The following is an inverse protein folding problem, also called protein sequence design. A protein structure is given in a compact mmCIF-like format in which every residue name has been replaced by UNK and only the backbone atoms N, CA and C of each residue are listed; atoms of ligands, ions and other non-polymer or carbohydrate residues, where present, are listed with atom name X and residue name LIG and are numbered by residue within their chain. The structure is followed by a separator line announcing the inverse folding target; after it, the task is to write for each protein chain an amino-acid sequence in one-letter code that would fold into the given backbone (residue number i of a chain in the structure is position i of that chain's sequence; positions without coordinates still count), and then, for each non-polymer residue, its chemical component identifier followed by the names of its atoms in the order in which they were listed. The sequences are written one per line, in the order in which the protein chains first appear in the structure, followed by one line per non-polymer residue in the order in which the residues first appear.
data_IF_581292813941
#
_entry.id   IF_581292813941
#
_cell.length_a   1.000
_cell.length_b   1.000
_cell.length_c   1.000
_cell.angle_alpha   90.00
_cell.angle_beta   90.00
_cell.angle_gamma   90.00
#
_symmetry.space_group_name_H-M   'P 1'
#
loop_
_entity.id
_entity.type
_entity.pdbx_description
1 polymer ?
#
# COMPACT_ATOMS: atom_id res chain seq x y z
N UNK A 1 9.76 31.37 -2.50
CA UNK A 1 8.00 30.66 -2.01
C UNK A 1 6.92 30.37 -3.32
N UNK A 2 6.99 29.34 -3.46
CA UNK A 2 5.63 28.92 -4.32
C UNK A 2 4.54 29.22 -4.15
N UNK A 3 4.01 29.77 -4.49
CA UNK A 3 2.18 30.62 -4.52
C UNK A 3 1.33 28.79 -4.23
N UNK A 4 0.98 28.78 -2.94
CA UNK A 4 -0.08 27.92 -2.34
C UNK A 4 -1.21 27.99 -3.11
N UNK A 5 -1.89 27.15 -4.52
CA UNK A 5 -3.03 27.34 -4.62
C UNK A 5 -3.99 26.60 -4.02
N UNK A 6 -3.57 25.30 -3.24
CA UNK A 6 -5.05 24.50 -2.95
C UNK A 6 -4.29 24.36 -1.16
N UNK A 7 -5.06 24.83 -0.37
CA UNK A 7 -4.57 24.22 0.96
C UNK A 7 -4.91 22.72 1.64
N UNK A 8 -4.23 21.97 2.59
CA UNK A 8 -4.61 21.05 2.53
C UNK A 8 -5.73 20.70 4.25
N UNK A 9 -6.51 20.40 4.11
CA UNK A 9 -7.84 20.12 4.99
C UNK A 9 -7.62 18.46 5.39
N UNK A 10 -7.61 17.89 6.19
CA UNK A 10 -8.13 16.79 6.70
C UNK A 10 -9.32 16.02 6.72
N UNK A 11 -10.17 16.58 6.90
CA UNK A 11 -11.94 16.67 6.86
C UNK A 11 -12.08 15.44 8.00
N UNK A 12 -12.71 14.52 7.46
CA UNK A 12 -13.18 13.12 8.53
C UNK A 12 -11.65 12.19 8.50
N UNK A 13 -10.90 12.77 7.23
CA UNK A 13 -10.14 11.52 7.34
C UNK A 13 -9.13 11.35 8.50
N UNK A 14 -8.99 10.14 9.07
CA UNK A 14 -8.24 9.10 10.48
C UNK A 14 -6.71 9.53 10.39
N UNK A 15 -6.07 9.94 10.97
CA UNK A 15 -4.62 9.87 10.64
C UNK A 15 -3.87 8.84 11.74
N UNK A 16 -2.96 7.46 11.25
CA UNK A 16 -2.19 6.81 12.07
C UNK A 16 -0.70 7.32 11.44
N UNK A 17 0.14 7.14 13.16
CA UNK A 17 1.31 6.72 12.58
C UNK A 17 1.74 5.82 11.82
N UNK A 18 2.95 5.97 10.83
CA UNK A 18 3.42 4.95 10.00
C UNK A 18 4.70 3.66 10.79
N UNK A 19 4.18 3.07 11.58
CA UNK A 19 4.86 2.01 12.26
C UNK A 19 5.30 2.80 13.89
N UNK A 20 6.29 2.60 14.35
CA UNK A 20 6.50 3.46 15.19
C UNK A 20 7.71 4.76 14.80
N UNK A 21 7.16 5.44 14.18
CA UNK A 21 7.86 6.73 13.40
C UNK A 21 6.86 7.83 13.66
N UNK A 22 7.65 8.81 13.73
CA UNK A 22 6.70 10.45 14.31
C UNK A 22 5.63 10.43 13.03
N UNK A 23 6.06 10.09 11.90
CA UNK A 23 5.21 10.50 10.44
C UNK A 23 3.75 10.16 10.60
N UNK A 24 2.77 10.98 10.29
CA UNK A 24 1.30 10.60 10.45
C UNK A 24 0.91 10.55 9.00
N UNK A 25 0.42 9.39 8.77
CA UNK A 25 -0.09 9.05 7.17
C UNK A 25 -1.77 9.00 7.52
N UNK A 26 -2.73 9.68 6.30
CA UNK A 26 -4.34 9.53 6.39
C UNK A 26 -4.53 7.66 6.29
N UNK A 27 -5.56 7.34 6.79
CA UNK A 27 -5.70 5.68 6.41
C UNK A 27 -6.11 5.83 5.75
N UNK A 28 -6.44 6.47 4.26
CA UNK A 28 -6.56 5.80 3.03
C UNK A 28 -5.52 6.67 2.19
N UNK A 29 -4.38 6.23 1.36
CA UNK A 29 -3.79 6.71 0.80
C UNK A 29 -4.27 6.68 -0.99
N UNK A 30 -3.01 7.43 -1.67
CA UNK A 30 -3.37 6.76 -3.32
C UNK A 30 -2.22 6.55 -3.88
N UNK A 31 -2.32 5.40 -4.47
CA UNK A 31 -1.24 4.78 -5.58
C UNK A 31 -1.45 4.98 -6.99
N UNK A 32 -0.57 5.41 -7.64
CA UNK A 32 -0.51 5.12 -9.33
C UNK A 32 -0.46 4.16 -9.54
N UNK A 33 0.12 2.80 -9.47
CA UNK A 33 0.20 1.40 -10.24
C UNK A 33 -0.76 1.21 -11.32
N UNK A 34 -0.60 1.04 -12.49
CA UNK A 34 -1.33 0.77 -13.78
C UNK A 34 -1.77 1.82 -14.19
N UNK A 35 -2.22 3.11 -13.17
CA UNK A 35 -3.29 4.07 -13.75
C UNK A 35 -2.46 5.29 -13.92
N UNK A 36 -1.89 6.21 -12.86
CA UNK A 36 -1.42 7.81 -13.17
C UNK A 36 -0.07 7.75 -13.77
N UNK A 37 -0.23 8.34 -15.09
CA UNK A 37 0.92 7.61 -16.04
C UNK A 37 0.61 6.64 -16.69
N UNK A 38 -0.16 5.49 -16.52
CA UNK A 38 -0.49 4.52 -17.46
C UNK A 38 -1.85 4.61 -18.10
N UNK A 39 -2.56 4.02 -17.92
CA UNK A 39 -3.79 4.08 -18.35
C UNK A 39 -5.25 5.43 -17.97
N UNK A 40 -4.49 6.46 -17.19
CA UNK A 40 -4.89 7.51 -17.18
C UNK A 40 -3.69 8.50 -17.13
N UNK A 41 -3.66 9.88 -18.13
CA UNK A 41 -2.58 10.43 -18.13
C UNK A 41 -3.41 11.82 -18.51
N UNK A 42 -2.38 13.24 -17.91
CA UNK A 42 -3.11 14.75 -18.46
C UNK A 42 -4.29 14.92 -17.38
N UNK A 43 -4.77 15.53 -17.56
CA UNK A 43 -5.98 16.35 -17.36
C UNK A 43 -6.61 15.12 -16.00
N UNK A 44 -7.04 14.38 -16.38
CA UNK A 44 -7.85 12.94 -15.61
C UNK A 44 -6.71 12.78 -14.19
N UNK A 45 -5.76 12.74 -14.40
CA UNK A 45 -4.59 12.48 -13.45
C UNK A 45 -4.70 13.76 -12.12
N UNK A 46 -4.64 14.77 -13.02
CA UNK A 46 -5.15 15.94 -11.70
C UNK A 46 -6.40 15.68 -11.03
N UNK A 47 -7.13 15.81 -12.02
CA UNK A 47 -8.27 15.49 -11.15
C UNK A 47 -8.67 14.61 -10.16
N UNK A 48 -8.04 13.63 -10.28
CA UNK A 48 -7.99 12.19 -9.52
C UNK A 48 -7.14 12.35 -8.19
N UNK A 49 -5.79 13.30 -8.29
CA UNK A 49 -4.99 13.78 -7.27
C UNK A 49 -5.67 14.47 -6.48
N UNK A 50 -6.07 15.56 -6.78
CA UNK A 50 -7.41 17.07 -6.69
C UNK A 50 -8.30 16.25 -6.08
N UNK A 51 -8.83 15.09 -6.16
CA UNK A 51 -10.03 15.03 -5.62
C UNK A 51 -9.72 14.26 -4.09
N UNK A 52 -8.47 13.54 -4.16
CA UNK A 52 -7.85 12.65 -3.11
C UNK A 52 -7.75 13.65 -1.98
N UNK A 53 -6.87 14.58 -2.45
CA UNK A 53 -6.28 15.83 -1.36
C UNK A 53 -7.36 16.73 -0.88
N UNK A 54 -8.52 17.32 -1.76
CA UNK A 54 -9.61 17.65 -0.93
C UNK A 54 -10.51 16.89 0.04
N UNK A 55 -10.38 15.56 0.15
CA UNK A 55 -11.02 14.58 0.76
C UNK A 55 -10.24 14.07 1.73
N UNK A 56 -9.25 14.37 2.04
CA UNK A 56 -7.84 14.70 2.91
C UNK A 56 -7.22 13.27 2.83
N UNK A 57 -6.75 13.32 1.62
CA UNK A 57 -5.75 12.25 1.37
C UNK A 57 -4.44 13.01 0.72
N UNK A 58 -3.44 12.92 1.88
CA UNK A 58 -2.22 13.51 1.45
C UNK A 58 -0.84 13.05 1.26
N UNK A 59 -1.27 11.21 1.12
CA UNK A 59 -0.52 10.56 0.83
C UNK A 59 -0.25 9.70 -0.25
N UNK A 60 0.57 9.50 -1.36
CA UNK A 60 0.72 9.73 -3.00
C UNK A 60 1.78 8.57 -2.81
N UNK A 61 1.77 7.12 -3.18
CA UNK A 61 2.27 6.53 -3.87
C UNK A 61 2.68 6.50 -4.99
N UNK A 62 4.22 5.54 -5.16
CA UNK A 62 4.56 5.41 -6.59
C UNK A 62 5.67 5.02 -7.03
N UNK A 63 6.60 4.30 -7.70
CA UNK A 63 7.62 3.71 -7.80
C UNK A 63 8.30 3.97 -9.48
N UNK A 64 9.85 3.90 -9.31
CA UNK A 64 10.51 4.28 -10.29
C UNK A 64 10.18 3.27 -11.74
N UNK A 65 9.70 2.37 -11.58
CA UNK A 65 9.28 1.40 -12.96
C UNK A 65 8.01 1.56 -13.06
N UNK A 66 7.20 2.52 -12.53
CA UNK A 66 5.83 2.04 -12.65
C UNK A 66 5.45 3.16 -14.35
N UNK A 67 4.92 2.63 -15.44
CA UNK A 67 4.55 2.50 -16.65
C UNK A 67 5.79 3.19 -17.19
N UNK A 68 7.31 2.36 -16.84
CA UNK A 68 8.16 3.36 -16.99
C UNK A 68 8.90 4.88 -16.83
N UNK A 69 8.27 4.79 -15.73
CA UNK A 69 8.61 6.07 -14.77
C UNK A 69 7.76 7.53 -15.37
N UNK A 70 6.72 7.05 -15.78
CA UNK A 70 5.78 8.17 -16.43
C UNK A 70 4.61 8.28 -15.07
N UNK A 71 4.66 7.64 -14.19
CA UNK A 71 3.61 8.02 -13.07
C UNK A 71 4.41 9.12 -12.21
N UNK A 72 5.69 8.67 -11.98
CA UNK A 72 6.54 9.70 -11.09
C UNK A 72 6.26 11.22 -11.84
N UNK A 73 6.19 11.10 -13.04
CA UNK A 73 6.18 12.57 -14.20
C UNK A 73 5.14 12.84 -13.72
N UNK A 74 3.94 12.44 -14.15
CA UNK A 74 2.50 12.64 -13.74
C UNK A 74 2.10 13.17 -12.17
N UNK A 75 2.55 12.85 -11.71
CA UNK A 75 2.48 12.53 -9.99
C UNK A 75 3.40 14.43 -9.76
N UNK A 76 4.48 14.14 -10.37
CA UNK A 76 5.30 15.81 -9.80
C UNK A 76 4.75 16.84 -10.51
N UNK A 77 4.36 16.87 -12.21
CA UNK A 77 3.63 17.68 -12.84
C UNK A 77 2.40 18.35 -12.19
N UNK A 78 1.57 17.25 -11.36
CA UNK A 78 0.16 17.89 -11.28
C UNK A 78 1.00 18.43 -9.51
N UNK A 79 1.53 17.72 -8.69
CA UNK A 79 2.28 18.47 -7.59
C UNK A 79 2.00 20.03 -7.85
N UNK A 80 2.64 20.00 -8.52
CA UNK A 80 3.32 21.63 -9.08
C UNK A 80 2.09 22.52 -9.75
N UNK A 81 1.15 22.32 -10.87
CA UNK A 81 0.22 22.43 -11.16
C UNK A 81 -0.80 22.96 -10.52
N UNK A 82 -1.10 21.98 -9.35
CA UNK A 82 -2.29 22.86 -8.01
C UNK A 82 -1.99 23.29 -7.04
N UNK A 83 -0.31 23.60 -7.21
CA UNK A 83 0.46 24.25 -6.55
C UNK A 83 0.45 23.67 -4.71
N UNK A 84 0.43 22.73 -4.66
CA UNK A 84 0.13 21.59 -3.14
C UNK A 84 1.31 21.92 -2.53
N UNK A 85 1.20 22.76 -1.40
CA UNK A 85 2.47 22.98 -0.64
C UNK A 85 3.46 21.45 -0.07
N UNK A 86 4.62 21.52 -0.14
CA UNK A 86 5.04 20.25 0.01
C UNK A 86 5.42 19.76 1.23
N UNK A 87 5.42 20.38 2.16
CA UNK A 87 4.71 20.35 3.70
C UNK A 87 3.61 19.48 4.38
N UNK A 88 2.01 19.54 2.98
CA UNK A 88 1.61 19.13 3.57
C UNK A 88 0.97 17.98 3.36
N UNK A 89 2.28 17.03 2.41
CA UNK A 89 2.40 15.76 1.52
C UNK A 89 3.02 15.02 1.75
N UNK A 90 2.92 13.98 1.79
CA UNK A 90 3.36 12.34 2.17
C UNK A 90 3.48 11.92 0.79
N UNK A 91 5.06 11.72 0.10
CA UNK A 91 5.44 11.39 -1.26
C UNK A 91 5.71 9.78 -1.25
N UNK A 92 5.89 8.99 -1.56
CA UNK A 92 6.56 7.67 -1.46
C UNK A 92 7.00 7.26 -2.90
N UNK A 93 7.85 6.74 -3.13
CA UNK A 93 8.52 6.47 -4.35
C UNK A 93 9.62 4.29 -3.98
N UNK A 94 9.35 3.90 -4.35
CA UNK A 94 10.38 2.79 -4.68
C UNK A 94 11.06 2.34 -5.48
N UNK A 95 11.94 1.61 -4.95
CA UNK A 95 13.52 1.26 -5.96
C UNK A 95 13.53 -0.20 -6.11
N UNK A 96 13.63 -0.92 -7.62
CA UNK A 96 14.01 -2.05 -7.52
C UNK A 96 14.39 -2.18 -9.17
N UNK A 97 13.43 -2.23 -9.74
CA UNK A 97 13.60 -2.20 -11.47
C UNK A 97 13.58 -0.61 -11.79
N UNK A 98 14.72 -0.16 -12.26
CA UNK A 98 14.66 1.08 -12.61
C UNK A 98 14.20 1.14 -14.31
N UNK A 99 14.04 2.34 -15.01
CA UNK A 99 13.63 2.60 -16.22
C UNK A 99 14.38 2.29 -17.41
N UNK A 100 15.67 1.87 -17.50
CA UNK A 100 16.79 1.69 -18.49
C UNK A 100 17.20 -0.17 -18.28
N UNK A 101 17.67 -0.25 -19.23
CA UNK A 101 17.60 -2.02 -19.30
C UNK A 101 19.53 -2.12 -19.35
N UNK A 102 20.11 -2.58 -17.78
CA UNK A 102 21.78 -2.45 -18.15
C UNK A 102 21.58 -3.25 -16.65
N UNK A 103 23.07 -3.66 -16.35
CA UNK A 103 23.00 -4.71 -15.31
C UNK A 103 23.29 -4.16 -14.28
N UNK A 104 23.32 -2.79 -13.93
CA UNK A 104 23.17 -1.69 -12.89
C UNK A 104 21.63 -0.79 -12.94
N UNK A 105 20.81 -1.07 -13.82
CA UNK A 105 19.80 -0.37 -13.60
C UNK A 105 18.51 -0.74 -13.00
N UNK A 106 18.76 -1.91 -11.34
CA UNK A 106 18.35 -2.24 -11.18
C UNK A 106 18.39 -3.39 -9.96
N UNK A 107 17.94 -4.04 -8.80
CA UNK A 107 18.28 -4.13 -7.76
C UNK A 107 18.02 -3.44 -6.38
N UNK A 108 18.78 -3.76 -5.28
CA UNK A 108 19.06 -2.81 -4.33
C UNK A 108 20.45 -2.42 -3.83
N UNK A 109 21.53 -2.72 -5.09
CA UNK A 109 22.72 -2.42 -4.74
C UNK A 109 22.69 -0.77 -4.24
N UNK A 110 23.55 -0.35 -3.59
CA UNK A 110 24.26 1.02 -3.52
C UNK A 110 24.06 1.63 -4.41
N UNK A 111 24.78 1.70 -5.48
CA UNK A 111 24.69 2.27 -7.04
C UNK A 111 23.33 2.59 -7.40
N UNK A 112 22.19 1.16 -7.29
CA UNK A 112 20.91 1.27 -8.13
C UNK A 112 20.12 2.44 -7.10
N UNK A 113 19.95 2.48 -5.38
CA UNK A 113 19.74 3.20 -4.56
C UNK A 113 19.85 4.61 -4.66
N UNK A 114 20.96 4.63 -4.72
CA UNK A 114 21.58 6.08 -4.83
C UNK A 114 20.89 6.55 -6.40
N UNK A 115 21.48 6.07 -7.48
CA UNK A 115 21.33 6.55 -9.38
C UNK A 115 19.22 6.91 -9.23
N UNK A 116 18.69 5.33 -8.79
CA UNK A 116 17.64 5.41 -8.50
C UNK A 116 16.50 6.61 -7.66
N UNK A 117 17.02 6.34 -6.93
CA UNK A 117 16.51 7.96 -5.75
C UNK A 117 16.65 9.12 -6.85
N UNK A 118 17.81 9.19 -7.18
CA UNK A 118 17.90 10.73 -8.05
C UNK A 118 17.06 10.85 -9.32
N UNK A 119 17.37 10.13 -10.10
CA UNK A 119 16.55 9.85 -11.02
C UNK A 119 14.97 9.64 -10.83
N UNK A 120 14.34 9.14 -9.65
CA UNK A 120 12.70 9.41 -9.15
C UNK A 120 12.40 10.95 -8.83
N UNK A 121 13.64 11.52 -8.27
CA UNK A 121 13.13 12.88 -7.32
C UNK A 121 13.15 13.69 -8.67
N UNK A 122 14.01 13.66 -9.78
CA UNK A 122 14.11 14.55 -10.78
C UNK A 122 13.13 14.27 -11.60
N UNK A 123 11.90 13.28 -11.81
CA UNK A 123 10.82 12.76 -12.19
C UNK A 123 9.61 13.21 -11.46
N UNK A 124 9.75 13.46 -10.44
CA UNK A 124 9.02 14.00 -9.23
C UNK A 124 9.54 15.44 -9.66
N UNK A 125 10.32 16.07 -9.73
CA UNK A 125 10.47 17.24 -9.72
C UNK A 125 10.32 17.96 -8.19
N UNK A 126 10.82 16.58 -7.36
CA UNK A 126 11.17 16.97 -5.65
C UNK A 126 12.01 17.14 -4.84
N UNK A 127 12.71 17.70 -3.94
CA UNK A 127 13.93 17.65 -3.91
C UNK A 127 14.35 16.38 -2.76
N UNK A 128 12.96 16.14 -2.30
CA UNK A 128 12.83 14.68 -1.22
C UNK A 128 11.59 13.86 -1.54
N UNK A 129 11.26 12.59 -1.05
CA UNK A 129 10.31 12.05 -0.73
C UNK A 129 10.28 11.66 0.76
N UNK A 130 8.86 11.57 1.39
CA UNK A 130 9.21 11.28 2.62
C UNK A 130 9.18 9.86 2.85
N UNK A 131 9.17 8.92 2.29
CA UNK A 131 9.69 7.21 2.05
C UNK A 131 9.86 6.81 0.98
N UNK A 132 11.26 6.47 1.48
CA UNK A 132 11.30 5.87 0.30
C UNK A 132 11.46 4.19 0.37
N UNK A 133 11.38 3.08 -0.31
CA UNK A 133 10.89 1.63 -0.15
C UNK A 133 11.89 1.20 -0.79
N UNK A 134 12.59 -0.20 -0.49
CA UNK A 134 12.96 -1.40 -1.01
C UNK A 134 11.72 -1.93 -1.81
N UNK A 135 11.52 -1.95 -3.26
CA UNK A 135 10.18 -1.91 -3.92
C UNK A 135 10.13 -3.99 -3.68
N UNK A 136 11.75 -4.72 -3.77
CA UNK A 136 11.08 -5.99 -3.46
C UNK A 136 12.39 -6.38 -2.85
N UNK A 137 12.64 -7.38 -1.82
CA UNK A 137 13.96 -7.92 -1.50
C UNK A 137 14.68 -8.51 -2.25
N UNK A 138 16.01 -7.83 -2.56
CA UNK A 138 17.26 -8.46 -3.65
C UNK A 138 17.96 -9.26 -2.74
N UNK A 139 17.78 -10.88 -3.09
CA UNK A 139 19.15 -11.65 -2.16
C UNK A 139 20.22 -11.84 -2.69
N UNK A 140 20.45 -11.19 -4.05
CA UNK A 140 21.96 -10.66 -4.37
C UNK A 140 22.80 -9.49 -4.10
N UNK A 141 22.04 -9.26 -3.24
CA UNK A 141 22.93 -8.03 -2.52
C UNK A 141 23.28 -8.15 -1.22
N UNK A 142 24.75 -7.99 0.19
CA UNK A 142 24.25 -8.02 1.32
C UNK A 142 23.18 -7.03 2.09
N UNK A 143 22.84 -7.46 2.81
CA UNK A 143 21.61 -6.56 3.61
C UNK A 143 22.27 -5.18 3.99
N UNK A 144 23.77 -5.50 4.80
CA UNK A 144 24.50 -4.44 5.42
C UNK A 144 24.44 -3.54 4.10
N UNK A 145 24.91 -4.00 2.80
CA UNK A 145 24.78 -2.52 1.64
C UNK A 145 23.85 -1.83 1.54
N UNK A 146 22.42 -2.77 1.76
CA UNK A 146 21.03 -2.36 1.81
C UNK A 146 20.78 -1.16 2.64
N UNK A 147 20.78 -1.41 3.69
CA UNK A 147 20.52 -0.57 5.32
C UNK A 147 21.78 0.75 4.96
N UNK A 148 22.66 0.34 4.59
CA UNK A 148 23.53 1.56 4.43
C UNK A 148 23.29 2.72 3.00
N UNK A 149 22.70 1.72 2.05
CA UNK A 149 22.74 2.63 0.97
C UNK A 149 21.18 3.52 1.43
N UNK A 150 20.26 3.21 2.10
CA UNK A 150 19.04 3.95 2.70
C UNK A 150 19.23 5.05 3.55
N UNK A 151 20.17 4.40 4.37
CA UNK A 151 20.60 5.94 4.96
C UNK A 151 21.21 6.44 4.95
N UNK A 152 21.91 6.22 3.71
CA UNK A 152 23.02 7.48 2.75
C UNK A 152 22.00 8.31 1.72
N UNK A 153 20.82 7.92 1.44
CA UNK A 153 19.58 8.22 1.26
C UNK A 153 19.13 9.27 1.99
N UNK A 154 19.03 8.96 3.00
CA UNK A 154 18.58 10.19 4.20
C UNK A 154 19.77 10.57 4.63
N UNK A 155 20.69 10.66 4.86
CA UNK A 155 21.39 11.27 5.13
C UNK A 155 21.84 12.60 4.63
N UNK A 156 21.22 11.88 2.87
CA UNK A 156 21.56 13.41 1.56
C UNK A 156 20.24 14.09 2.03
N UNK A 157 19.62 14.01 3.00
CA UNK A 157 17.87 14.57 2.64
C UNK A 157 17.26 14.09 1.57
N UNK A 158 17.89 13.35 1.06
CA UNK A 158 16.60 13.10 -0.19
C UNK A 158 15.44 11.92 0.02
N UNK A 159 15.29 10.87 1.38
CA UNK A 159 14.31 10.50 1.90
C UNK A 159 14.50 11.18 2.90
N UNK A 160 12.84 10.95 3.99
CA UNK A 160 13.11 11.51 5.53
C UNK A 160 13.53 9.97 6.49
N UNK A 161 12.66 8.68 5.47
CA UNK A 161 12.02 7.95 5.89
C UNK A 161 12.62 6.07 4.78
N UNK A 162 13.18 5.14 5.65
CA UNK A 162 13.30 4.58 4.02
C UNK A 162 12.67 3.11 5.21
N UNK A 163 11.65 2.58 3.84
CA UNK A 163 10.87 1.10 4.10
C UNK A 163 10.79 0.05 3.03
N UNK A 164 10.31 -1.24 3.95
CA UNK A 164 10.36 -2.46 2.82
C UNK A 164 9.42 -2.88 1.66
N UNK A 165 9.19 -3.26 0.87
CA UNK A 165 7.85 -4.23 0.28
C UNK A 165 7.76 -5.41 0.07
N UNK A 166 6.94 -6.14 0.50
CA UNK A 166 6.67 -7.61 -0.06
C UNK A 166 7.88 -8.38 0.25
N UNK A 167 8.76 -7.91 1.58
CA UNK A 167 9.56 -8.65 2.30
C UNK A 167 9.20 -9.79 3.46
N UNK A 168 9.90 -10.85 3.58
CA UNK A 168 9.36 -11.42 4.30
C UNK A 168 10.04 -10.85 5.96
N UNK A 169 9.10 -11.34 7.00
CA UNK A 169 9.39 -11.45 8.69
C UNK A 169 10.73 -11.44 8.70
N UNK A 170 11.64 -12.01 8.15
CA UNK A 170 12.78 -12.63 8.20
C UNK A 170 13.77 -11.44 7.75
N UNK A 171 13.47 -11.46 6.68
CA UNK A 171 14.23 -10.28 5.94
C UNK A 171 14.48 -8.69 6.50
N UNK A 172 13.29 -8.38 7.36
CA UNK A 172 12.86 -7.31 7.70
C UNK A 172 13.63 -7.68 9.22
N UNK A 173 13.24 -8.42 9.55
CA UNK A 173 14.30 -8.83 11.13
C UNK A 173 15.85 -8.83 10.73
N UNK A 174 16.63 -9.09 10.01
CA UNK A 174 17.91 -9.00 9.14
C UNK A 174 17.61 -7.36 9.27
N UNK A 175 17.20 -6.81 8.34
CA UNK A 175 17.07 -5.25 8.06
C UNK A 175 17.43 -4.41 9.77
N UNK A 176 17.23 -4.84 10.62
CA UNK A 176 16.47 -4.13 12.20
C UNK A 176 17.53 -4.72 12.40
N UNK A 177 18.07 -5.78 12.64
CA UNK A 177 19.05 -6.05 13.14
C UNK A 177 20.58 -5.55 13.01
N UNK A 178 20.84 -5.71 11.72
CA UNK A 178 22.02 -4.63 10.67
C UNK A 178 21.73 -3.22 11.18
N UNK A 179 20.77 -2.73 11.26
CA UNK A 179 20.39 -1.11 11.27
C UNK A 179 21.03 -1.21 12.52
N UNK A 180 20.68 -1.50 13.55
CA UNK A 180 20.53 -1.26 15.18
C UNK A 180 22.17 -1.95 15.71
N UNK A 181 22.83 -2.80 14.83
CA UNK A 181 24.26 -3.37 15.10
C UNK A 181 25.22 -2.01 14.46
N UNK A 182 25.25 -1.71 13.45
CA UNK A 182 25.47 -0.32 12.27
C UNK A 182 25.22 1.23 13.30
N UNK A 183 24.11 1.09 14.27
CA UNK A 183 23.62 2.59 14.66
C UNK A 183 22.90 3.00 13.52
N UNK A 184 22.57 2.42 12.48
CA UNK A 184 21.75 3.21 11.31
C UNK A 184 20.14 3.05 11.89
N UNK A 185 19.63 4.26 10.85
CA UNK A 185 18.04 3.70 10.66
C UNK A 185 17.29 2.53 9.87
N UNK A 186 16.67 1.87 11.25
CA UNK A 186 15.76 0.85 10.19
C UNK A 186 14.70 1.22 9.40
N UNK A 187 13.86 0.13 9.00
CA UNK A 187 12.85 0.51 8.04
C UNK A 187 11.86 0.92 9.33
N UNK A 188 10.58 1.75 8.29
CA UNK A 188 9.86 1.96 9.47
C UNK A 188 8.43 1.51 8.96
N UNK A 189 8.48 0.93 8.19
CA UNK A 189 7.09 0.03 7.72
C UNK A 189 7.20 -1.01 6.74
N UNK A 190 6.32 -1.43 6.08
CA UNK A 190 6.46 -2.89 5.68
C UNK A 190 5.42 -2.81 4.38
N UNK A 191 5.12 -2.08 3.32
CA UNK A 191 4.62 -2.41 1.74
C UNK A 191 4.08 -3.42 1.45
N UNK A 192 3.05 -4.13 2.43
CA UNK A 192 2.27 -5.69 1.45
C UNK A 192 1.37 -5.60 1.04
N UNK A 193 0.75 -6.80 0.30
CA UNK A 193 -0.48 -7.58 -0.36
C UNK A 193 -1.05 -7.49 1.20
N UNK A 194 -2.64 -7.17 1.02
CA UNK A 194 -3.19 -7.51 2.34
C UNK A 194 -4.70 -7.03 1.75
N UNK A 195 -5.78 -8.33 1.23
CA UNK A 195 -7.05 -8.27 1.44
C UNK A 195 -7.55 -9.67 2.01
N UNK A 196 -9.34 -9.19 2.26
CA UNK A 196 -9.71 -10.54 2.41
C UNK A 196 -9.43 -12.06 1.75
N UNK A 197 -8.82 -12.10 0.74
CA UNK A 197 -8.36 -13.37 0.49
C UNK A 197 -7.23 -13.29 0.10
N UNK A 198 -6.29 -12.32 0.94
CA UNK A 198 -4.49 -12.66 1.40
C UNK A 198 -3.84 -12.17 2.62
N UNK A 199 -3.88 -13.02 3.53
CA UNK A 199 -3.79 -13.40 4.83
C UNK A 199 -2.80 -13.52 5.44
N UNK A 200 -2.04 -14.47 5.50
CA UNK A 200 -1.24 -15.29 5.65
C UNK A 200 -0.21 -14.11 6.19
N UNK A 201 0.36 -13.72 5.44
CA UNK A 201 1.92 -12.65 6.21
C UNK A 201 1.52 -11.93 6.91
N UNK A 202 0.82 -10.57 6.17
CA UNK A 202 0.33 -9.52 7.43
C UNK A 202 -0.69 -9.64 8.75
N UNK A 203 -0.93 -11.17 8.79
CA UNK A 203 -2.02 -11.43 9.65
C UNK A 203 -1.05 -12.19 11.02
N UNK A 204 -0.16 -13.10 10.31
CA UNK A 204 0.23 -14.18 10.87
C UNK A 204 2.26 -14.16 10.81
N UNK A 205 2.76 -14.16 9.91
CA UNK A 205 3.88 -13.98 9.50
C UNK A 205 4.16 -12.49 10.00
N UNK A 206 4.12 -11.86 10.22
CA UNK A 206 4.64 -10.35 10.99
C UNK A 206 4.10 -9.95 11.43
N UNK A 207 2.96 -11.22 12.84
CA UNK A 207 3.14 -10.43 14.10
C UNK A 207 3.61 -10.64 15.41
N UNK A 208 4.84 -11.07 14.87
CA UNK A 208 6.32 -10.96 16.19
C UNK A 208 6.75 -9.19 15.98
N UNK A 209 6.99 -8.83 14.32
CA UNK A 209 7.51 -7.59 14.34
C UNK A 209 6.32 -6.48 14.70
N UNK A 210 5.12 -6.29 14.29
CA UNK A 210 4.48 -5.86 15.18
C UNK A 210 4.52 -5.45 17.06
N UNK A 211 4.85 -5.95 17.62
CA UNK A 211 4.90 -6.29 19.20
C UNK A 211 6.05 -6.31 19.19
N UNK A 212 7.70 -6.46 18.50
CA UNK A 212 8.50 -5.84 18.88
C UNK A 212 8.95 -4.73 18.32
N UNK A 213 8.93 -4.38 16.54
CA UNK A 213 8.99 -3.23 16.23
C UNK A 213 7.91 -1.90 16.16
N UNK A 214 7.31 -2.16 16.95
CA UNK A 214 5.66 -2.05 16.43
C UNK A 214 5.44 -1.38 14.58
N UNK A 215 5.91 -2.56 13.71
CA UNK A 215 5.64 -2.19 12.63
C UNK A 215 4.62 -1.53 12.30
N UNK A 216 4.70 -1.08 11.17
CA UNK A 216 3.16 -0.81 10.26
C UNK A 216 3.25 -1.25 8.56
N UNK A 217 2.07 -1.42 8.53
CA UNK A 217 1.71 -1.50 6.97
C UNK A 217 1.34 -0.50 6.47
N UNK A 218 1.76 -0.45 5.00
CA UNK A 218 1.10 0.04 3.75
C UNK A 218 0.74 -0.84 3.33
N UNK A 219 -0.51 -1.08 2.76
CA UNK A 219 -1.61 -2.02 2.44
C UNK A 219 -1.77 -1.89 0.95
N UNK A 220 -1.37 -2.61 0.21
CA UNK A 220 -1.63 -2.41 -1.28
C UNK A 220 -2.35 -3.86 -1.82
N UNK A 221 -3.52 -3.44 -3.03
CA UNK A 221 -4.41 -3.95 -3.40
C UNK A 221 -5.57 -4.81 -2.68
N UNK A 222 -5.83 -4.06 -1.71
CA UNK A 222 -6.93 -4.54 -0.72
C UNK A 222 -8.46 -4.56 -1.73
N UNK A 223 -8.31 -4.38 -2.77
CA UNK A 223 -9.25 -5.07 -3.43
C UNK A 223 -9.41 -6.44 -4.48
N UNK A 224 -8.09 -6.60 -4.06
CA UNK A 224 -8.05 -7.70 -5.19
C UNK A 224 -7.78 -7.81 -6.31
N UNK A 225 -7.22 -6.85 -6.74
CA UNK A 225 -7.53 -6.02 -8.68
C UNK A 225 -8.64 -5.87 -8.99
N UNK A 226 -9.36 -5.55 -7.88
CA UNK A 226 -10.87 -5.46 -8.54
C UNK A 226 -11.91 -6.28 -8.00
N UNK A 227 -11.98 -7.57 -7.56
CA UNK A 227 -12.19 -8.82 -7.45
C UNK A 227 -13.61 -8.50 -6.00
N UNK A 228 -12.97 -7.76 -5.02
CA UNK A 228 -13.67 -7.93 -4.14
C UNK A 228 -15.33 -6.31 -4.22
N UNK A 229 -14.85 -5.84 -5.36
CA UNK A 229 -16.22 -5.08 -5.87
C UNK A 229 -17.13 -5.54 -6.58
N UNK A 230 -17.09 -6.76 -6.44
CA UNK A 230 -18.51 -7.14 -7.06
C UNK A 230 -19.02 -7.52 -8.97
N UNK A 231 -17.74 -6.50 -9.21
CA UNK A 231 -17.89 -6.15 -10.50
C UNK A 231 -17.71 -7.97 -11.89
N UNK A 232 -16.95 -8.30 -10.85
CA UNK A 232 -16.32 -9.84 -12.02
C UNK A 232 -17.48 -11.01 -11.61
N UNK A 233 -18.76 -10.79 -10.86
CA UNK A 233 -19.56 -11.86 -10.27
C UNK A 233 -20.16 -12.68 -11.36
N UNK A 234 -20.24 -11.77 -12.69
CA UNK A 234 -21.21 -12.53 -14.15
C UNK A 234 -20.21 -12.25 -15.16
N UNK A 235 -18.71 -13.11 -14.85
CA UNK A 235 -17.82 -12.30 -16.27
C UNK A 235 -16.92 -11.49 -15.96
N UNK A 236 -15.60 -10.91 -16.86
CA UNK A 236 -15.04 -9.53 -16.74
C UNK A 236 -15.52 -8.81 -17.92
N UNK A 237 -15.54 -7.48 -17.43
CA UNK A 237 -16.36 -6.61 -18.02
C UNK A 237 -15.62 -5.67 -18.83
N UNK A 238 -16.01 -5.14 -20.12
CA UNK A 238 -14.70 -4.91 -20.87
C UNK A 238 -14.64 -3.26 -20.28
N UNK A 239 -13.49 -2.90 -20.36
CA UNK A 239 -12.35 -1.65 -19.88
C UNK A 239 -12.38 -1.78 -18.19
N UNK A 240 -12.55 -3.39 -17.40
CA UNK A 240 -12.31 -3.68 -16.43
C UNK A 240 -10.62 -4.05 -16.19
N UNK A 241 -9.99 -3.76 -15.30
CA UNK A 241 -8.29 -3.99 -15.08
C UNK A 241 -8.05 -5.64 -15.47
N UNK A 242 -8.75 -6.50 -15.42
CA UNK A 242 -8.59 -7.73 -15.97
C UNK A 242 -8.63 -8.04 -17.31
N UNK A 243 -9.47 -6.92 -17.93
CA UNK A 243 -9.76 -6.79 -19.68
C UNK A 243 -8.44 -5.85 -20.55
N UNK A 244 -7.99 -4.93 -19.31
CA UNK A 244 -6.89 -3.43 -20.07
C UNK A 244 -5.82 -4.11 -19.82
N UNK A 245 -5.37 -5.26 -19.04
CA UNK A 245 -3.99 -5.37 -18.11
C UNK A 245 -3.93 -7.18 -18.62
N UNK A 246 -4.84 -7.74 -18.95
CA UNK A 246 -5.19 -9.18 -19.25
C UNK A 246 -3.66 -10.20 -18.97
N UNK A 247 -2.80 -9.92 -19.77
CA UNK A 247 -1.20 -10.38 -19.24
C UNK A 247 -0.45 -10.04 -18.11
N UNK A 248 -0.84 -8.64 -17.49
CA UNK A 248 -0.45 -8.55 -15.91
C UNK A 248 -1.39 -9.62 -15.14
N UNK A 249 -2.74 -10.15 -15.12
CA UNK A 249 -3.27 -10.80 -14.30
C UNK A 249 -3.39 -12.01 -15.30
N UNK A 250 -3.18 -12.59 -16.21
CA UNK A 250 -3.00 -14.05 -16.58
C UNK A 250 -3.61 -14.93 -15.72
N UNK A 251 -2.39 -15.46 -14.46
CA UNK A 251 -2.81 -15.95 -13.42
C UNK A 251 -4.34 -15.93 -12.73
N UNK A 252 -4.27 -14.66 -12.59
CA UNK A 252 -5.83 -14.25 -11.62
C UNK A 252 -6.90 -14.54 -12.43
N UNK A 253 -6.74 -14.20 -13.88
CA UNK A 253 -8.39 -14.65 -14.86
C UNK A 253 -8.22 -15.88 -15.26
N UNK A 254 -6.83 -17.03 -15.09
CA UNK A 254 -7.15 -17.98 -15.67
C UNK A 254 -7.43 -19.20 -14.23
N UNK A 255 -7.76 -18.19 -13.05
CA UNK A 255 -8.10 -19.32 -12.19
C UNK A 255 -9.92 -18.92 -11.42
N UNK A 256 -9.87 -17.99 -12.54
CA UNK A 256 -11.51 -17.09 -12.08
C UNK A 256 -11.85 -18.72 -12.66
N UNK A 257 -11.75 -19.33 -13.94
CA UNK A 257 -11.99 -20.88 -14.40
C UNK A 257 -12.53 -21.56 -13.76
N UNK A 258 -11.39 -21.81 -12.79
CA UNK A 258 -10.86 -23.13 -11.79
C UNK A 258 -12.18 -23.10 -10.35
N UNK A 259 -12.22 -24.25 -9.65
CA UNK A 259 -12.93 -24.33 -8.67
C UNK A 259 -12.34 -23.25 -7.16
N UNK A 260 -11.57 -23.21 -7.40
CA UNK A 260 -11.17 -21.91 -6.24
C UNK A 260 -11.63 -20.53 -6.66
N UNK A 261 -11.18 -20.74 -8.10
CA UNK A 261 -12.26 -19.12 -8.39
C UNK A 261 -13.08 -18.66 -8.20
N UNK A 262 -14.31 -19.82 -8.70
CA UNK A 262 -15.84 -19.47 -9.17
C UNK A 262 -16.13 -19.60 -6.83
N UNK A 263 -15.16 -20.33 -5.86
CA UNK A 263 -15.89 -19.94 -4.47
C UNK A 263 -15.30 -18.84 -4.02
N UNK A 264 -13.86 -17.96 -4.71
CA UNK A 264 -13.77 -16.45 -4.72
C UNK A 264 -14.92 -15.80 -4.88
N UNK A 265 -15.38 -16.16 -6.05
CA UNK A 265 -16.87 -15.51 -6.16
C UNK A 265 -18.06 -15.52 -5.76
N UNK A 266 -18.22 -16.57 -5.35
CA UNK A 266 -19.32 -16.84 -4.72
C UNK A 266 -19.21 -16.21 -3.23
N UNK A 267 -18.05 -16.05 -2.52
CA UNK A 267 -18.03 -15.56 -1.39
C UNK A 267 -17.91 -13.91 -1.36
N UNK A 268 -17.48 -13.02 -2.87
CA UNK A 268 -17.63 -12.41 -3.14
C UNK A 268 -19.33 -11.22 -2.77
N UNK A 269 -19.97 -12.74 -3.98
CA UNK A 269 -21.55 -12.41 -3.84
C UNK A 269 -22.18 -12.59 -2.20
N UNK A 270 -21.66 -13.67 -1.53
CA UNK A 270 -22.21 -13.34 -0.16
C UNK A 270 -21.83 -11.92 0.76
N UNK A 271 -20.56 -11.56 0.45
CA UNK A 271 -20.23 -10.39 1.50
C UNK A 271 -21.24 -8.91 0.59
N UNK A 272 -20.99 -9.13 -1.10
CA UNK A 272 -22.45 -8.36 -1.66
C UNK A 272 -23.43 -8.00 -0.81
N UNK A 273 -24.08 -8.97 -0.36
CA UNK A 273 -25.06 -8.92 0.67
C UNK A 273 -25.31 -8.24 2.09
N UNK A 274 -24.22 -8.69 2.59
CA UNK A 274 -23.86 -8.12 3.80
C UNK A 274 -23.60 -6.29 3.49
N UNK A 275 -23.14 -6.21 2.13
CA UNK A 275 -22.78 -4.80 1.72
C UNK A 275 -24.11 -3.93 1.57
N UNK A 276 -24.92 -4.46 1.28
CA UNK A 276 -26.14 -4.46 0.70
C UNK A 276 -27.13 -4.13 2.09
N UNK A 277 -27.01 -5.18 2.70
CA UNK A 277 -27.38 -4.56 4.24
C UNK A 277 -27.15 -3.37 5.28
N UNK A 278 -25.92 -2.90 5.01
CA UNK A 278 -25.18 -2.15 5.68
C UNK A 278 -25.43 -0.66 4.81
N UNK A 279 -25.79 -0.97 3.64
CA UNK A 279 -26.41 0.48 2.61
C UNK A 279 -25.29 1.37 2.09
N UNK A 280 -24.02 0.14 1.30
CA UNK A 280 -22.98 0.27 1.35
C UNK A 280 -21.98 -0.74 -0.11
N UNK A 281 -21.20 -0.39 -0.82
CA UNK A 281 -20.78 -0.67 -1.96
C UNK A 281 -19.66 -2.15 -1.41
N UNK A 282 -19.45 -3.16 -1.60
CA UNK A 282 -18.55 -4.20 -1.78
C UNK A 282 -17.32 -3.59 -1.23
N UNK A 283 -16.57 -2.54 -2.32
CA UNK A 283 -15.52 -2.22 -2.18
C UNK A 283 -15.15 -1.19 -0.90
N UNK A 284 -16.38 -0.53 -0.26
CA UNK A 284 -16.61 -0.17 0.81
C UNK A 284 -16.01 -0.91 2.17
N UNK A 285 -16.72 -1.50 2.00
CA UNK A 285 -17.17 -2.97 2.73
C UNK A 285 -15.55 -3.20 2.79
N UNK A 286 -14.81 -3.77 1.80
CA UNK A 286 -13.85 -4.53 1.99
C UNK A 286 -12.57 -3.76 2.70
N UNK A 287 -12.61 -2.49 2.02
CA UNK A 287 -11.74 -1.01 2.30
C UNK A 287 -11.92 -1.17 4.07
N UNK A 288 -13.01 -0.97 4.49
CA UNK A 288 -13.37 -0.51 5.57
C UNK A 288 -12.71 -1.98 6.43
N UNK A 289 -12.82 -3.25 6.02
CA UNK A 289 -12.80 -4.46 6.78
C UNK A 289 -10.90 -4.63 7.28
N UNK A 290 -10.19 -3.93 5.86
CA UNK A 290 -8.65 -4.06 5.80
C UNK A 290 -8.53 -2.23 6.78
N UNK A 291 -9.00 -1.85 6.81
CA UNK A 291 -9.07 -0.09 7.71
C UNK A 291 -8.80 -0.65 8.79
N UNK A 292 -9.92 -1.54 9.40
CA UNK A 292 -9.91 -1.78 11.16
C UNK A 292 -8.40 -2.77 11.56
N UNK A 293 -7.59 -3.27 10.93
CA UNK A 293 -6.67 -3.47 11.37
C UNK A 293 -5.34 -2.83 11.88
N UNK A 294 -5.36 -3.02 13.11
CA UNK A 294 -4.82 -1.23 13.92
C UNK A 294 -3.40 -1.88 13.67
N UNK A 295 -2.38 -2.43 12.65
CA UNK A 295 -1.51 -2.58 12.07
C UNK A 295 -1.66 -2.71 11.02
N UNK A 296 -2.31 -1.83 10.09
CA UNK A 296 -1.99 -1.06 9.28
C UNK A 296 -2.73 0.29 9.29
N UNK A 297 -1.21 0.84 8.34
CA UNK A 297 -0.99 2.15 8.72
C UNK A 297 -2.08 3.41 7.98
N UNK A 298 -1.53 2.82 6.55
CA UNK A 298 -2.77 3.26 5.44
C UNK A 298 -3.40 2.18 4.48
N UNK A 299 -4.14 2.49 3.66
CA UNK A 299 -4.47 1.72 2.66
C UNK A 299 -4.46 2.26 1.19
N UNK A 300 -3.74 1.90 0.61
CA UNK A 300 -3.50 2.43 -0.98
C UNK A 300 -4.43 2.44 -1.99
N UNK A 301 -4.93 3.20 -1.82
CA UNK A 301 -5.96 3.08 -3.04
C UNK A 301 -5.88 3.22 -4.41
N UNK A 302 -6.34 2.74 -5.37
CA UNK A 302 -6.10 2.71 -6.68
C UNK A 302 -7.56 3.65 -7.35
N UNK A 303 -7.07 4.14 -8.32
CA UNK A 303 -8.60 4.89 -9.00
C UNK A 303 -8.20 5.57 -10.08
N UNK A 304 -9.21 5.06 -11.47
CA UNK A 304 -9.10 5.76 -12.45
C UNK A 304 -9.93 6.74 -12.52
N UNK A 305 -10.38 7.14 -12.09
CA UNK A 305 -11.45 8.37 -12.18
C UNK A 305 -11.88 8.97 -10.40
N UNK A 306 -12.01 10.28 -10.85
CA UNK A 306 -12.96 11.30 -9.32
C UNK A 306 -13.46 10.15 -8.85
N UNK A 307 -14.49 9.36 -9.12
CA UNK A 307 -15.57 9.26 -8.49
C UNK A 307 -15.21 7.59 -7.69
N UNK A 308 -14.58 6.96 -8.67
CA UNK A 308 -13.67 5.69 -7.95
C UNK A 308 -13.13 6.62 -6.03
N UNK A 309 -12.24 7.14 -6.21
CA UNK A 309 -11.64 7.95 -5.15
C UNK A 309 -13.04 7.94 -3.93
N UNK A 310 -13.79 9.36 -4.21
CA UNK A 310 -15.02 9.13 -3.67
C UNK A 310 -15.79 7.94 -2.82
N UNK A 311 -16.13 7.06 -4.09
CA UNK A 311 -16.15 5.96 -3.77
C UNK A 311 -15.70 5.01 -2.98
N UNK A 312 -14.19 4.54 -2.46
CA UNK A 312 -13.63 3.94 -1.99
C UNK A 312 -13.68 4.89 -0.79
N UNK A 313 -14.40 6.00 -0.07
CA UNK A 313 -13.71 7.06 1.07
C UNK A 313 -15.56 7.11 1.79
N UNK A 314 -15.81 6.27 1.39
CA UNK A 314 -16.99 5.45 1.66
C UNK A 314 -17.27 4.17 2.80
N UNK A 315 -16.17 4.18 2.77
CA UNK A 315 -15.58 3.16 3.76
C UNK A 315 -15.02 3.66 4.80
N UNK A 316 -14.74 4.82 5.13
CA UNK A 316 -14.89 5.51 5.91
C UNK A 316 -16.29 5.59 7.18
N UNK A 317 -17.42 5.85 6.15
CA UNK A 317 -18.35 5.58 7.19
C UNK A 317 -19.07 4.25 7.68
N UNK A 318 -18.53 3.22 6.99
CA UNK A 318 -17.96 1.51 6.86
C UNK A 318 -17.87 1.20 8.54
N UNK A 319 -16.42 1.64 8.57
CA UNK A 319 -15.70 1.30 9.44
C UNK A 319 -16.54 1.21 11.08
N UNK A 320 -17.19 2.27 11.56
CA UNK A 320 -18.46 2.38 12.77
C UNK A 320 -19.62 1.16 12.37
N UNK A 321 -19.85 0.78 11.21
CA UNK A 321 -21.08 -0.47 10.98
C UNK A 321 -20.68 -1.84 11.25
N UNK A 322 -19.07 -2.03 11.48
CA UNK A 322 -18.92 -3.27 11.54
C UNK A 322 -18.72 -3.71 12.77
N UNK A 323 -19.50 -4.51 13.41
CA UNK A 323 -20.33 -4.82 14.65
C UNK A 323 -19.44 -6.13 14.96
N UNK A 324 -18.92 -6.76 16.13
CA UNK A 324 -18.87 -7.53 16.25
C UNK A 324 -19.61 -8.69 15.49
N UNK A 325 -20.77 -8.54 15.33
CA UNK A 325 -21.55 -9.76 14.97
C UNK A 325 -21.51 -9.42 13.25
N UNK A 326 -21.05 -8.61 12.25
CA UNK A 326 -21.14 -8.29 11.25
C UNK A 326 -19.81 -9.02 10.72
N UNK A 327 -19.26 -8.82 11.42
CA UNK A 327 -17.60 -8.86 11.35
C UNK A 327 -17.08 -10.83 11.43
N UNK A 328 -18.11 -11.34 12.42
CA UNK A 328 -18.02 -13.07 12.85
C UNK A 328 -19.09 -13.55 11.05
N UNK A 329 -20.24 -12.89 11.05
CA UNK A 329 -20.63 -13.18 9.46
C UNK A 329 -19.19 -13.08 8.04
N UNK A 330 -18.86 -11.67 7.93
CA UNK A 330 -17.44 -11.38 7.19
C UNK A 330 -16.71 -13.01 7.74
N UNK A 331 -16.26 -13.05 8.11
CA UNK A 331 -14.91 -14.13 8.72
C UNK A 331 -15.55 -15.37 8.68
N UNK A 332 -16.88 -16.02 8.62
CA UNK A 332 -17.72 -17.25 8.30
C UNK A 332 -17.55 -17.01 6.84
N UNK A 333 -18.12 -16.37 6.46
CA UNK A 333 -17.84 -16.17 4.49
C UNK A 333 -16.38 -16.47 4.09
N UNK A 334 -15.39 -16.02 4.72
CA UNK A 334 -14.40 -15.74 4.16
C UNK A 334 -13.42 -17.09 4.36
N UNK A 335 -13.84 -17.61 5.76
CA UNK A 335 -13.59 -19.26 5.90
C UNK A 335 -11.77 -19.13 5.58
N UNK A 336 -10.89 -18.54 5.87
CA UNK A 336 -9.38 -18.43 5.81
C UNK A 336 -8.53 -17.71 6.51
N UNK A 337 -9.00 -17.46 7.75
CA UNK A 337 -8.43 -16.65 8.82
C UNK A 337 -7.05 -17.00 9.08
N UNK A 338 -5.52 -17.07 9.39
CA UNK A 338 -4.94 -17.67 9.16
C UNK A 338 -4.83 -18.17 10.91
N UNK A 339 -4.44 -19.87 10.84
CA UNK A 339 -4.03 -20.62 12.39
C UNK A 339 -3.37 -19.92 13.01
N UNK A 340 -3.69 -19.73 14.49
CA UNK A 340 -2.82 -19.22 15.11
C UNK A 340 -1.33 -20.12 15.59
N UNK A 341 -0.50 -19.43 16.18
CA UNK A 341 1.00 -20.04 16.36
C UNK A 341 0.45 -21.19 17.46
N UNK A 342 0.98 -22.43 16.56
CA UNK A 342 1.00 -23.37 17.78
C UNK A 342 1.46 -23.34 18.89
N UNK A 343 0.80 -23.12 20.39
CA UNK A 343 1.20 -23.39 21.37
C UNK A 343 2.20 -24.51 22.15
N UNK A 344 1.79 -25.87 21.40
CA UNK A 344 1.98 -27.12 22.31
C UNK A 344 1.28 -27.33 23.23
N UNK A 345 0.49 -26.71 23.40
CA UNK A 345 -0.86 -27.08 24.45
C UNK A 345 -0.58 -26.03 25.93
N UNK A 346 0.68 -24.48 25.12
CA UNK A 346 0.78 -23.85 26.29
C UNK A 346 -0.34 -22.77 27.00
N UNK A 347 -0.88 -22.76 27.56
CA UNK A 347 -1.91 -21.16 27.77
C UNK A 347 -0.78 -19.98 27.68
N UNK A 348 -1.61 -19.20 26.62
CA UNK A 348 -1.13 -17.96 26.43
C UNK A 348 -0.99 -17.03 27.80
N UNK A 349 0.06 -16.19 28.27
CA UNK A 349 0.31 -15.34 29.32
C UNK A 349 -0.08 -14.06 28.98
N UNK A 350 -0.99 -13.35 29.91
CA UNK A 350 -1.07 -12.13 30.09
C UNK A 350 0.30 -11.02 29.71
N UNK A 351 0.56 -9.43 29.70
CA UNK A 351 1.95 -8.46 29.52
C UNK A 351 2.88 -9.00 30.90
N UNK A 352 1.59 -9.24 32.01
CA UNK A 352 2.51 -9.82 33.62
C UNK A 352 2.73 -11.10 33.63
N UNK A 353 2.85 -11.94 32.61
CA UNK A 353 3.16 -13.39 32.38
C UNK A 353 2.07 -14.46 33.37
N UNK A 354 0.32 -13.69 33.09
CA UNK A 354 -0.97 -14.89 33.91
C UNK A 354 -1.54 -15.51 32.85
N UNK A 355 -2.18 -16.42 33.52
CA UNK A 355 -2.70 -17.22 32.76
C UNK A 355 -4.47 -16.31 32.57
#
# INVERSE_FOLDING_TARGET
MSDVKLEFEPKNMPFRRLGSSGLRVPLFSLGGWLTLGGTVTGDPVKEIIKTAFENGINMFDTAEEYSGGKSELEMGRVIKELGLRRTDLVVTTKLFWGVRKGPNDGGLSRKHIIEGTQGSLERLQLEYVDVIFAHRPDMTVPMEEVVRAFNYVIDKGWAFYWATSEWSARDIEEAHHVATRLNLMPPIAEQCLHNMFHRERPEKEYAPLYKKYQLGTTVFSALAGGLLTGKYNDGIPENSRFSTHASAFKSTIDSLKQPEGQEKIRKVRELTKIAGELQTTPSALALAWIARNPNTSTVILGASSPQQVLENLKALDVIPKLTTEVLERIEKILDNSPDPFHNFGRPMLDRYGRQ
#
